data_IF_274428296556
#
_entry.id   IF_274428296556
#
_cell.length_a   1.000
_cell.length_b   1.000
_cell.length_c   1.000
_cell.angle_alpha   90.00
_cell.angle_beta   90.00
_cell.angle_gamma   90.00
#
_symmetry.space_group_name_H-M   'P 1'
#
loop_
_entity.id
_entity.type
_entity.pdbx_description
1 polymer ?
#
# COMPACT_ATOMS: atom_id res chain seq x y z
N UNK A 1 -55.93 28.29 -11.61
CA UNK A 1 -54.65 28.54 -11.34
C UNK A 1 -53.77 27.17 -11.23
N UNK A 2 -53.47 26.29 -11.60
CA UNK A 2 -52.75 24.81 -11.24
C UNK A 2 -51.75 25.22 -11.53
N UNK A 3 -50.89 24.94 -10.52
CA UNK A 3 -49.55 24.52 -10.14
C UNK A 3 -49.17 22.96 -10.42
N UNK A 4 -48.84 22.95 -11.62
CA UNK A 4 -48.17 21.43 -12.04
C UNK A 4 -46.90 21.15 -11.14
N UNK A 5 -46.65 20.40 -10.22
CA UNK A 5 -45.35 19.90 -9.53
C UNK A 5 -44.57 18.97 -10.42
N UNK A 6 -43.71 19.70 -11.14
CA UNK A 6 -42.57 18.69 -11.68
C UNK A 6 -41.67 17.85 -10.73
N UNK A 7 -42.22 16.52 -10.74
CA UNK A 7 -41.14 15.57 -10.06
C UNK A 7 -40.07 14.96 -11.09
N UNK A 8 -38.91 15.68 -10.56
CA UNK A 8 -37.55 15.22 -11.44
C UNK A 8 -37.23 13.99 -10.90
N UNK A 9 -37.10 12.98 -11.45
CA UNK A 9 -36.51 11.88 -11.67
C UNK A 9 -35.00 11.91 -11.25
N UNK A 10 -34.27 11.65 -9.62
CA UNK A 10 -33.03 11.57 -9.81
C UNK A 10 -32.82 9.99 -9.60
N UNK A 11 -32.39 9.59 -11.19
CA UNK A 11 -31.60 8.72 -11.69
C UNK A 11 -30.59 8.62 -10.85
N UNK A 12 -30.52 7.79 -9.78
CA UNK A 12 -29.51 7.48 -9.07
C UNK A 12 -28.88 6.11 -10.07
N UNK A 13 -27.66 6.78 -10.74
CA UNK A 13 -26.69 5.77 -11.16
C UNK A 13 -26.12 4.96 -10.10
N UNK A 14 -26.53 4.08 -10.04
CA UNK A 14 -25.60 2.64 -8.91
C UNK A 14 -24.32 2.39 -9.75
N UNK A 15 -23.75 2.89 -10.16
CA UNK A 15 -22.21 2.60 -10.32
C UNK A 15 -22.52 1.27 -9.37
N UNK A 16 -22.74 0.02 -9.73
CA UNK A 16 -22.46 -1.14 -9.37
C UNK A 16 -20.42 -1.38 -10.21
N UNK A 17 -19.55 -1.30 -9.04
CA UNK A 17 -18.63 -1.32 -8.79
C UNK A 17 -18.29 -2.94 -9.51
N UNK A 18 -18.00 -3.25 -10.78
CA UNK A 18 -17.90 -4.68 -10.56
C UNK A 18 -16.65 -4.89 -10.20
N UNK A 19 -17.27 -5.82 -8.97
CA UNK A 19 -16.04 -6.91 -8.27
C UNK A 19 -15.72 -7.32 -9.26
N UNK A 20 -14.17 -6.87 -9.24
CA UNK A 20 -12.85 -7.98 -10.32
C UNK A 20 -12.64 -9.03 -9.23
N UNK A 21 -12.43 -9.70 -9.86
CA UNK A 21 -12.11 -11.54 -9.11
C UNK A 21 -11.13 -11.55 -9.11
N UNK A 22 -10.25 -11.78 -8.26
CA UNK A 22 -8.50 -12.41 -8.19
C UNK A 22 -9.19 -13.54 -9.22
N UNK A 23 -8.04 -13.38 -10.29
CA UNK A 23 -7.68 -14.52 -10.73
C UNK A 23 -7.33 -16.20 -10.46
N UNK A 24 -8.45 -17.05 -10.80
CA UNK A 24 -9.00 -17.91 -10.47
C UNK A 24 -7.95 -18.72 -9.70
N UNK A 25 -6.63 -18.68 -9.78
CA UNK A 25 -5.27 -19.32 -9.07
C UNK A 25 -5.04 -18.47 -7.96
N UNK A 26 -5.25 -18.54 -7.25
CA UNK A 26 -4.54 -17.65 -5.98
C UNK A 26 -3.12 -18.14 -5.90
N UNK A 27 -2.01 -17.29 -7.04
CA UNK A 27 -0.89 -17.55 -7.51
C UNK A 27 0.47 -16.88 -6.41
N UNK A 28 1.47 -18.12 -5.84
CA UNK A 28 2.27 -17.19 -5.43
C UNK A 28 3.39 -16.96 -6.48
N UNK A 29 4.07 -15.58 -6.14
CA UNK A 29 4.75 -14.97 -7.15
C UNK A 29 6.09 -14.98 -6.39
N UNK A 30 6.78 -15.97 -7.20
CA UNK A 30 8.35 -16.28 -6.51
C UNK A 30 8.89 -15.79 -7.52
N UNK A 31 9.55 -15.61 -8.56
CA UNK A 31 10.82 -15.34 -9.39
C UNK A 31 10.67 -14.15 -10.29
N UNK A 32 9.54 -14.16 -10.85
CA UNK A 32 8.90 -13.33 -11.87
C UNK A 32 8.65 -11.77 -11.26
N UNK A 33 8.83 -11.20 -9.88
CA UNK A 33 8.51 -9.68 -10.02
C UNK A 33 9.70 -9.53 -9.30
N UNK A 34 11.13 -10.37 -9.53
CA UNK A 34 11.86 -9.73 -9.80
C UNK A 34 12.40 -8.65 -10.25
N UNK A 35 12.99 -7.15 -9.43
CA UNK A 35 13.41 -6.01 -10.13
C UNK A 35 14.80 -6.31 -10.44
N UNK A 36 15.33 -7.51 -11.97
CA UNK A 36 16.19 -7.68 -12.14
C UNK A 36 17.56 -7.04 -12.40
N UNK A 37 16.86 -5.36 -12.74
CA UNK A 37 17.85 -4.39 -13.42
C UNK A 37 18.23 -3.68 -12.22
N UNK A 38 18.86 -3.22 -12.11
CA UNK A 38 19.70 -1.98 -11.39
C UNK A 38 19.77 -0.68 -12.13
N UNK A 39 18.58 -0.44 -12.00
CA UNK A 39 19.09 1.52 -12.50
C UNK A 39 19.90 2.11 -12.15
N UNK A 40 20.88 2.11 -12.71
CA UNK A 40 22.07 3.11 -12.46
C UNK A 40 22.80 2.15 -11.62
N UNK A 41 23.54 2.81 -10.75
CA UNK A 41 24.19 2.25 -9.16
C UNK A 41 23.34 2.23 -8.25
N UNK A 42 22.03 2.67 -8.41
CA UNK A 42 21.85 2.67 -6.86
C UNK A 42 20.79 1.65 -7.19
N UNK A 43 20.71 0.80 -5.37
CA UNK A 43 20.21 0.05 -5.22
C UNK A 43 18.47 -0.20 -4.96
N UNK A 44 17.67 -0.87 -5.36
CA UNK A 44 16.28 -0.22 -5.37
C UNK A 44 15.72 -1.05 -3.72
N UNK A 45 16.62 -1.15 -3.10
CA UNK A 45 16.05 -1.61 -1.63
C UNK A 45 15.53 -2.71 -1.46
N UNK A 46 14.52 -2.88 0.00
CA UNK A 46 13.44 -3.84 -0.12
C UNK A 46 11.82 -3.50 -0.61
N UNK A 47 11.09 -3.77 -0.75
CA UNK A 47 9.72 -3.57 -1.14
C UNK A 47 8.64 -2.64 0.02
N UNK A 48 8.64 -1.36 -0.33
CA UNK A 48 7.90 -0.75 0.92
C UNK A 48 6.15 -0.79 0.58
N UNK A 49 5.39 -1.16 -0.26
CA UNK A 49 4.21 -1.03 -0.49
C UNK A 49 4.14 -2.37 -2.02
N UNK A 50 2.90 -2.42 -1.78
CA UNK A 50 1.92 -3.10 -2.77
C UNK A 50 0.87 -2.72 -2.75
N UNK A 51 -0.02 -2.13 -4.31
CA UNK A 51 -1.70 -2.43 -4.57
C UNK A 51 -1.49 -3.59 -5.70
N UNK A 52 -2.78 -3.61 -5.54
CA UNK A 52 -3.43 -4.48 -7.06
C UNK A 52 -4.62 -4.25 -7.64
N UNK A 53 -4.79 -4.53 -9.00
CA UNK A 53 -5.52 -4.35 -9.70
C UNK A 53 -6.34 -5.35 -10.46
N UNK A 54 -7.29 -5.73 -11.01
CA UNK A 54 -7.89 -6.62 -11.75
C UNK A 54 -6.98 -7.36 -12.89
N UNK A 55 -5.79 -6.44 -12.80
CA UNK A 55 -4.66 -6.67 -14.73
C UNK A 55 -3.62 -6.58 -13.87
N UNK A 56 -3.16 -5.94 -12.82
CA UNK A 56 -2.00 -5.60 -12.76
C UNK A 56 -1.45 -5.69 -10.87
N UNK A 57 -0.28 -5.66 -10.54
CA UNK A 57 0.12 -5.38 -9.25
C UNK A 57 1.33 -4.36 -9.51
N UNK A 58 1.47 -3.82 -8.29
CA UNK A 58 2.41 -2.18 -8.72
C UNK A 58 3.07 -2.35 -7.21
N UNK A 59 4.12 -2.54 -7.34
CA UNK A 59 5.15 -2.54 -5.73
C UNK A 59 6.36 -1.42 -5.88
N UNK A 60 6.19 -0.69 -4.78
CA UNK A 60 6.54 0.26 -4.30
C UNK A 60 8.55 0.06 -3.42
N UNK A 61 9.55 -0.13 -4.19
CA UNK A 61 10.40 0.01 -3.38
C UNK A 61 11.45 1.09 -3.31
N UNK A 62 12.59 1.28 -2.33
CA UNK A 62 13.00 2.51 -2.25
C UNK A 62 12.98 3.53 -3.28
N UNK A 63 13.71 3.35 -4.37
CA UNK A 63 13.47 4.03 -5.30
C UNK A 63 13.42 4.10 -6.56
N UNK A 64 12.20 3.00 -6.63
CA UNK A 64 11.30 2.55 -7.96
C UNK A 64 10.03 2.05 -7.48
N UNK A 65 9.00 2.17 -9.12
CA UNK A 65 8.03 1.87 -8.72
C UNK A 65 7.94 0.60 -10.28
N UNK A 66 8.03 -0.52 -9.44
CA UNK A 66 7.50 -1.38 -10.81
C UNK A 66 5.77 -2.14 -10.58
N UNK A 67 5.71 -1.91 -11.78
CA UNK A 67 4.60 -2.42 -12.55
C UNK A 67 4.33 -4.11 -12.88
N UNK A 68 3.80 -5.14 -12.52
CA UNK A 68 3.50 -6.21 -13.30
C UNK A 68 2.23 -6.90 -13.35
N UNK A 69 2.07 -7.86 -14.51
CA UNK A 69 0.77 -8.60 -14.64
C UNK A 69 0.83 -9.53 -13.35
N UNK A 70 -0.12 -10.39 -12.89
CA UNK A 70 -0.21 -11.40 -12.19
C UNK A 70 0.68 -12.59 -12.13
N UNK A 71 1.23 -12.56 -13.25
CA UNK A 71 2.43 -13.40 -13.46
C UNK A 71 3.82 -13.06 -12.88
N UNK A 72 3.75 -12.04 -12.30
CA UNK A 72 5.06 -11.23 -12.31
C UNK A 72 5.85 -10.77 -12.96
N UNK A 73 5.59 -10.99 -14.56
CA UNK A 73 5.96 -10.43 -15.89
C UNK A 73 6.30 -8.72 -15.29
N UNK A 74 7.17 -8.16 -15.49
CA UNK A 74 7.65 -6.59 -16.11
C UNK A 74 6.52 -5.97 -16.94
N UNK A 75 5.58 -5.04 -16.52
CA UNK A 75 4.89 -4.33 -17.79
C UNK A 75 5.79 -2.81 -18.10
N UNK A 76 5.92 -2.35 -16.57
CA UNK A 76 6.42 -1.48 -16.72
C UNK A 76 7.61 -0.56 -15.06
N UNK A 77 7.99 0.35 -15.31
CA UNK A 77 8.62 0.39 -14.02
C UNK A 77 9.25 2.34 -14.21
N UNK A 78 9.28 2.94 -13.08
CA UNK A 78 9.75 4.39 -12.74
C UNK A 78 10.89 4.34 -11.79
N UNK A 79 11.55 4.67 -12.20
CA UNK A 79 12.49 5.30 -11.05
C UNK A 79 11.92 6.47 -10.07
N UNK A 80 12.26 6.49 -8.83
CA UNK A 80 11.78 7.32 -7.52
C UNK A 80 12.83 7.78 -7.14
N UNK A 81 12.87 9.03 -6.21
CA UNK A 81 13.91 9.74 -5.09
C UNK A 81 14.02 8.47 -3.86
N UNK A 82 15.15 8.21 -3.50
CA UNK A 82 15.18 7.53 -2.32
C UNK A 82 14.08 7.37 -1.40
N UNK A 83 13.74 6.74 -0.87
CA UNK A 83 13.04 6.05 0.34
C UNK A 83 11.39 6.45 -0.06
N UNK A 84 10.69 5.58 -1.18
CA UNK A 84 9.55 5.23 -1.45
C UNK A 84 9.04 4.32 -0.13
N UNK A 85 7.80 4.56 0.01
CA UNK A 85 6.71 4.05 1.11
C UNK A 85 6.01 3.31 0.27
N UNK A 86 4.54 3.54 0.78
CA UNK A 86 3.82 2.42 0.50
C UNK A 86 3.02 2.93 -0.77
N UNK A 87 1.97 2.03 -1.62
CA UNK A 87 1.18 2.48 -2.70
C UNK A 87 0.04 1.98 -3.27
N UNK A 88 -0.54 3.17 -3.34
CA UNK A 88 -2.26 2.63 -3.74
C UNK A 88 -2.32 3.32 -4.83
N UNK A 89 -3.86 2.68 -5.56
CA UNK A 89 -4.16 2.69 -6.60
C UNK A 89 -5.72 3.62 -6.64
N UNK A 90 -5.77 4.35 -7.80
CA UNK A 90 -7.10 4.81 -7.29
C UNK A 90 -7.52 5.47 -8.82
N UNK A 91 -8.58 5.42 -10.06
CA UNK A 91 -8.97 5.83 -10.62
C UNK A 91 -7.67 6.36 -11.89
N UNK A 92 -6.87 4.94 -12.60
CA UNK A 92 -6.12 5.04 -13.58
C UNK A 92 -4.64 5.92 -12.85
N UNK A 93 -4.44 5.90 -11.27
CA UNK A 93 -3.44 6.28 -11.13
C UNK A 93 -2.80 6.15 -10.16
N UNK A 94 -1.81 5.75 -9.67
CA UNK A 94 -0.57 4.96 -8.80
C UNK A 94 -0.32 6.33 -7.65
N UNK A 95 -0.63 6.47 -6.44
CA UNK A 95 -0.20 6.79 -5.76
C UNK A 95 1.04 6.94 -4.40
N UNK A 96 1.84 7.33 -4.40
CA UNK A 96 2.89 7.06 -3.04
C UNK A 96 3.13 7.88 -2.16
N UNK A 97 2.88 7.08 -0.71
CA UNK A 97 3.68 8.20 -0.11
C UNK A 97 5.18 7.89 -0.12
N UNK A 98 5.94 8.89 0.29
CA UNK A 98 7.19 9.30 0.16
C UNK A 98 8.05 9.80 1.28
N UNK A 99 9.57 9.57 1.00
CA UNK A 99 10.52 10.59 1.72
C UNK A 99 11.13 10.98 1.03
N UNK A 100 11.06 12.59 0.21
CA UNK A 100 12.13 13.41 -0.38
C UNK A 100 13.35 13.50 0.80
N UNK A 101 14.71 13.02 0.45
CA UNK A 101 16.34 12.79 0.69
C UNK A 101 17.08 13.98 0.22
N UNK A 102 17.01 15.19 0.59
CA UNK A 102 17.68 16.45 -0.66
C UNK A 102 19.35 15.29 -0.76
N UNK A 103 20.03 15.23 -1.76
CA UNK A 103 21.08 15.03 -2.06
C UNK A 103 22.01 16.54 -1.42
N UNK A 104 21.89 17.35 -1.01
CA UNK A 104 22.70 18.34 -0.54
C UNK A 104 22.80 18.49 1.08
N UNK A 105 23.86 18.37 1.97
CA UNK A 105 24.07 18.45 3.11
C UNK A 105 23.52 20.05 3.86
N UNK A 106 22.15 19.77 4.65
CA UNK A 106 21.77 20.58 5.80
C UNK A 106 20.70 20.68 5.05
N UNK A 107 20.01 20.46 4.12
CA UNK A 107 18.29 20.40 4.17
C UNK A 107 17.29 19.13 4.72
N UNK A 108 16.63 19.67 5.07
CA UNK A 108 15.52 18.73 5.80
C UNK A 108 14.98 17.43 4.93
N UNK A 109 14.92 16.19 5.34
CA UNK A 109 14.16 15.63 4.83
C UNK A 109 12.82 15.59 5.01
N UNK A 110 11.58 15.74 3.63
CA UNK A 110 10.71 15.85 3.55
C UNK A 110 9.72 15.00 3.16
N UNK A 111 8.51 14.79 3.98
CA UNK A 111 7.30 13.71 3.51
C UNK A 111 6.63 14.14 2.08
N UNK A 112 6.21 13.71 1.18
CA UNK A 112 5.58 14.05 -0.31
C UNK A 112 4.87 12.58 -0.39
N UNK A 113 3.83 12.90 -1.10
CA UNK A 113 3.01 12.55 -2.19
C UNK A 113 3.17 12.82 -3.48
N UNK A 114 3.33 11.22 -4.40
CA UNK A 114 3.55 11.29 -5.75
C UNK A 114 2.72 10.79 -6.37
N UNK A 115 1.96 11.37 -7.63
CA UNK A 115 1.14 10.15 -8.35
C UNK A 115 1.95 10.09 -9.69
N UNK A 116 1.42 8.89 -9.98
CA UNK A 116 2.30 8.30 -11.56
C UNK A 116 0.64 7.60 -12.43
N UNK A 117 0.63 7.64 -13.49
CA UNK A 117 -0.11 7.21 -14.66
C UNK A 117 0.19 5.81 -14.21
N UNK A 118 -1.22 5.05 -13.96
CA UNK A 118 -1.10 3.75 -14.03
C UNK A 118 -0.53 2.45 -15.13
N UNK A 119 -0.77 3.08 -15.84
CA UNK A 119 -0.45 2.73 -17.19
C UNK A 119 0.82 2.53 -17.58
N UNK A 120 1.67 3.72 -17.55
CA UNK A 120 2.79 3.84 -18.26
C UNK A 120 4.03 4.04 -17.09
N UNK A 121 3.85 4.59 -15.14
CA UNK A 121 4.32 5.08 -14.34
C UNK A 121 4.57 6.25 -14.64
N UNK A 122 4.45 6.59 -15.89
CA UNK A 122 4.87 8.25 -15.71
C UNK A 122 4.33 9.23 -15.03
N UNK A 123 4.93 10.11 -14.07
CA UNK A 123 5.07 11.25 -13.42
C UNK A 123 3.82 12.26 -13.65
N UNK A 124 2.83 12.16 -12.81
CA UNK A 124 1.81 13.45 -12.91
C UNK A 124 2.02 14.46 -12.34
N UNK A 125 2.10 14.47 -10.86
CA UNK A 125 2.33 15.64 -9.93
C UNK A 125 2.68 15.09 -8.83
N UNK A 126 3.39 16.16 -7.63
CA UNK A 126 3.90 15.83 -6.30
C UNK A 126 3.37 16.72 -5.80
N UNK A 127 3.16 16.30 -4.38
CA UNK A 127 3.09 17.51 -3.76
C UNK A 127 4.19 17.13 -1.89
N UNK A 128 4.88 18.28 -1.72
CA UNK A 128 5.56 18.33 -0.25
C UNK A 128 4.56 18.47 0.76
N UNK A 129 4.74 18.06 1.51
CA UNK A 129 3.68 17.80 3.18
C UNK A 129 4.52 18.99 4.01
N UNK A 130 4.65 19.86 4.33
CA UNK A 130 4.83 20.73 4.74
C UNK A 130 4.14 20.63 6.40
N UNK A 131 3.41 20.10 6.11
CA UNK A 131 2.50 20.54 7.30
C UNK A 131 2.90 18.69 8.01
N UNK A 132 3.89 18.44 8.13
CA UNK A 132 4.12 16.57 8.41
C UNK A 132 5.29 17.11 8.78
N UNK A 133 5.68 16.42 10.19
CA UNK A 133 6.90 16.30 10.68
C UNK A 133 7.65 14.91 10.63
N UNK A 134 7.78 14.05 9.80
CA UNK A 134 8.30 12.77 9.34
C UNK A 134 8.06 12.08 8.38
N UNK A 135 8.22 10.95 8.04
CA UNK A 135 8.08 10.11 6.56
C UNK A 135 6.48 10.16 6.30
N UNK A 136 6.36 10.29 5.33
CA UNK A 136 4.69 9.40 4.40
C UNK A 136 4.92 8.25 4.16
N UNK A 137 4.52 7.17 4.70
CA UNK A 137 4.65 5.91 4.38
C UNK A 137 3.20 4.98 3.95
N UNK A 138 2.42 5.13 5.02
CA UNK A 138 1.31 4.51 4.41
C UNK A 138 0.06 4.85 3.52
N UNK A 139 -0.33 4.62 2.81
CA UNK A 139 -1.16 5.29 2.05
C UNK A 139 -2.72 4.90 0.80
N UNK A 140 -3.31 4.71 1.33
CA UNK A 140 -4.80 4.24 0.12
C UNK A 140 -5.87 5.45 0.06
N UNK A 141 -6.58 4.92 -0.79
CA UNK A 141 -7.45 5.98 -1.52
C UNK A 141 -8.84 5.38 -1.37
N UNK A 142 -9.82 6.05 -0.85
CA UNK A 142 -10.75 5.60 -0.77
C UNK A 142 -12.22 6.86 -1.09
N UNK A 143 -12.92 6.47 -1.92
CA UNK A 143 -14.33 7.77 -2.86
C UNK A 143 -13.47 8.97 -3.12
N UNK A 144 -12.12 8.94 -3.48
CA UNK A 144 -11.18 9.94 -4.10
C UNK A 144 -10.49 10.69 -2.88
N UNK A 145 -10.55 10.36 -1.65
CA UNK A 145 -10.05 10.98 -0.70
C UNK A 145 -8.78 10.12 -0.03
N UNK A 146 -7.43 10.41 -0.32
CA UNK A 146 -5.95 9.93 0.01
C UNK A 146 -5.94 10.09 1.42
N UNK A 147 -6.17 8.99 2.03
CA UNK A 147 -5.89 8.49 3.70
C UNK A 147 -4.15 8.04 3.71
N UNK A 148 -3.43 8.69 4.62
CA UNK A 148 -2.18 9.07 4.23
C UNK A 148 -1.77 8.26 6.31
N UNK A 149 -0.53 7.53 6.29
CA UNK A 149 -0.50 7.21 7.26
C UNK A 149 0.88 7.82 7.89
N UNK A 150 1.58 8.53 8.77
CA UNK A 150 2.67 8.95 9.40
C UNK A 150 3.43 7.64 9.45
N UNK A 151 4.32 7.03 8.97
CA UNK A 151 6.10 6.46 9.05
C UNK A 151 6.56 7.19 9.92
N UNK A 152 7.67 6.31 10.71
CA UNK A 152 8.81 6.96 11.41
C UNK A 152 8.07 8.11 12.64
N UNK A 153 7.34 7.60 13.24
CA UNK A 153 7.35 8.71 14.60
C UNK A 153 8.38 9.04 15.88
N UNK A 154 8.62 10.15 15.93
CA UNK A 154 9.78 10.77 17.01
C UNK A 154 8.56 11.42 17.94
N UNK A 155 8.87 11.79 19.01
CA UNK A 155 9.13 10.36 20.11
C UNK A 155 8.20 8.91 19.40
N UNK A 156 9.24 7.82 19.55
CA UNK A 156 8.54 6.41 19.70
C UNK A 156 7.43 6.69 20.61
N UNK A 157 6.04 6.06 20.10
CA UNK A 157 4.55 5.93 21.04
C UNK A 157 3.48 4.95 20.24
N UNK A 158 2.61 4.91 21.13
CA UNK A 158 1.56 4.44 20.45
C UNK A 158 0.50 5.01 20.21
N UNK A 159 1.09 5.99 19.53
CA UNK A 159 0.05 7.06 18.68
C UNK A 159 0.80 7.80 17.30
N UNK A 160 -0.04 7.11 16.52
CA UNK A 160 0.34 7.26 14.56
C UNK A 160 -0.55 8.51 14.10
N UNK A 161 -0.09 9.40 13.36
CA UNK A 161 -0.51 10.69 12.63
C UNK A 161 -1.19 9.59 11.56
N UNK A 162 -2.03 10.73 10.89
CA UNK A 162 -2.95 10.76 9.63
C UNK A 162 -3.39 11.66 8.80
N UNK A 163 -3.21 11.90 7.97
CA UNK A 163 -3.92 12.28 6.88
C UNK A 163 -4.67 12.54 5.95
N UNK A 164 -5.54 13.41 5.76
CA UNK A 164 -6.50 13.31 4.59
C UNK A 164 -6.74 14.10 3.55
N UNK A 165 -6.43 13.84 2.10
CA UNK A 165 -6.09 14.72 0.93
C UNK A 165 -6.83 14.40 -0.42
N UNK A 166 -7.25 15.64 -0.71
CA UNK A 166 -8.10 15.12 -1.95
C UNK A 166 -7.13 14.70 -3.36
N UNK A 167 -7.31 13.62 -3.64
CA UNK A 167 -6.79 12.41 -4.56
C UNK A 167 -6.70 13.52 -5.94
N UNK A 168 -7.37 14.23 -6.51
CA UNK A 168 -7.64 15.16 -7.70
C UNK A 168 -6.04 16.23 -7.10
N UNK A 169 -6.27 16.94 -6.24
CA UNK A 169 -5.84 18.24 -6.32
C UNK A 169 -4.50 18.10 -5.17
N UNK A 170 -4.29 17.20 -4.30
CA UNK A 170 -3.67 16.50 -3.38
C UNK A 170 -3.30 17.63 -2.41
N UNK A 171 -5.01 18.40 -2.29
CA UNK A 171 -4.66 19.67 -0.66
C UNK A 171 -5.26 18.71 0.50
N UNK A 172 -4.67 19.23 1.10
CA UNK A 172 -5.35 18.55 2.31
C UNK A 172 -6.54 18.74 2.97
N UNK A 173 -7.09 17.90 3.46
CA UNK A 173 -8.68 17.80 3.91
C UNK A 173 -9.04 17.83 5.29
N UNK A 174 -8.66 18.88 5.65
CA UNK A 174 -8.43 19.10 7.45
C UNK A 174 -7.00 19.00 7.97
N UNK A 175 -6.81 19.00 8.91
CA UNK A 175 -5.67 19.02 9.68
C UNK A 175 -5.60 17.25 9.74
N UNK A 176 -4.11 17.09 9.90
CA UNK A 176 -4.07 15.77 10.44
C UNK A 176 -4.17 15.32 11.50
N UNK A 177 -4.36 14.42 12.15
CA UNK A 177 -5.23 14.01 13.31
C UNK A 177 -4.55 12.63 13.90
N UNK A 178 -4.82 12.43 15.58
CA UNK A 178 -3.94 10.84 15.76
C UNK A 178 -4.51 9.73 16.45
N UNK A 179 -4.07 9.05 16.15
CA UNK A 179 -4.87 7.30 16.63
C UNK A 179 -3.58 6.68 17.41
N UNK A 180 -4.81 6.73 18.29
CA UNK A 180 -4.21 5.50 19.57
C UNK A 180 -4.17 3.94 19.36
N UNK A 181 -3.25 3.68 18.46
CA UNK A 181 -3.07 2.13 18.48
C UNK A 181 -2.93 1.14 19.67
N UNK A 182 -2.43 1.56 20.76
CA UNK A 182 -1.93 0.89 22.00
C UNK A 182 -0.98 -0.04 22.14
N UNK A 183 -0.52 0.25 21.33
CA UNK A 183 1.22 0.08 21.78
C UNK A 183 2.54 0.68 21.30
N UNK A 184 3.56 0.61 21.45
CA UNK A 184 4.49 1.48 20.84
C UNK A 184 5.05 1.09 19.55
N UNK A 185 5.35 1.80 18.39
CA UNK A 185 5.85 1.63 17.39
C UNK A 185 6.57 3.02 16.96
N UNK A 186 7.88 2.57 16.79
CA UNK A 186 8.83 3.87 16.56
C UNK A 186 8.48 3.85 14.74
N UNK A 187 8.35 2.63 13.84
CA UNK A 187 8.15 3.01 12.57
C UNK A 187 6.74 3.71 12.23
N UNK A 188 5.73 3.71 12.75
CA UNK A 188 4.34 4.42 12.73
C UNK A 188 3.63 3.07 11.66
N UNK A 189 2.55 4.12 10.81
CA UNK A 189 2.17 3.26 9.85
C UNK A 189 2.92 2.98 8.79
N UNK A 190 3.11 1.83 8.52
CA UNK A 190 4.02 1.40 7.23
C UNK A 190 3.29 1.23 5.64
N UNK A 191 1.98 0.56 5.77
CA UNK A 191 0.95 0.23 4.59
C UNK A 191 -0.31 0.92 5.54
N UNK A 192 -1.31 0.93 4.38
CA UNK A 192 -2.68 1.16 4.39
C UNK A 192 -3.26 0.85 3.35
N UNK A 193 -4.45 -0.16 3.71
CA UNK A 193 -4.98 -0.42 2.74
C UNK A 193 -6.47 -0.53 3.45
N UNK A 194 -7.22 -0.42 1.96
CA UNK A 194 -9.25 -0.43 2.64
C UNK A 194 -10.09 -1.46 1.98
N UNK A 195 -11.22 -2.01 2.68
CA UNK A 195 -11.87 -2.32 1.95
C UNK A 195 -13.55 -1.61 1.44
N UNK A 196 -13.11 -0.52 1.85
CA UNK A 196 -14.56 0.40 1.45
C UNK A 196 -15.07 0.38 2.92
N UNK A 197 -15.45 -0.01 4.29
CA UNK A 197 -15.74 -0.35 5.25
C UNK A 197 -14.98 -0.27 6.38
N UNK A 198 -13.67 -0.82 6.39
CA UNK A 198 -12.15 -0.65 7.20
C UNK A 198 -11.23 -0.01 6.85
N UNK A 199 -10.52 0.35 7.42
CA UNK A 199 -9.31 0.84 7.25
C UNK A 199 -7.96 -0.31 8.04
N UNK A 200 -7.32 -0.28 7.29
CA UNK A 200 -5.87 -1.64 7.65
C UNK A 200 -4.67 -1.17 7.57
N UNK A 201 -3.72 -1.56 8.83
CA UNK A 201 -2.86 -0.31 8.83
C UNK A 201 -1.87 -1.58 9.40
N UNK A 202 -0.84 -1.73 8.19
CA UNK A 202 0.88 -2.42 8.53
C UNK A 202 1.88 -1.47 9.35
N UNK A 203 2.13 -2.33 10.88
CA UNK A 203 3.14 -1.45 11.17
C UNK A 203 4.47 -2.15 11.71
N UNK A 204 5.58 -1.75 11.70
CA UNK A 204 6.94 -2.81 12.09
C UNK A 204 6.89 -3.16 13.90
N UNK A 205 6.21 -4.53 13.56
CA UNK A 205 6.74 -5.18 14.83
C UNK A 205 8.44 -5.16 14.81
N UNK A 206 8.47 -4.26 16.22
CA UNK A 206 10.07 -4.47 17.17
C UNK A 206 10.52 -5.54 17.68
N UNK A 207 9.86 -7.10 17.85
CA UNK A 207 10.64 -7.68 17.67
C UNK A 207 10.00 -8.87 16.52
N UNK A 208 10.68 -9.84 15.97
CA UNK A 208 10.93 -10.62 14.74
C UNK A 208 9.71 -11.88 15.05
N UNK A 209 10.40 -12.36 16.51
CA UNK A 209 9.15 -13.38 16.65
C UNK A 209 8.20 -12.74 17.49
N UNK A 210 8.01 -11.51 17.04
CA UNK A 210 6.68 -10.70 18.48
C UNK A 210 4.82 -11.14 17.84
N UNK A 211 5.17 -11.48 19.47
CA UNK A 211 3.65 -11.47 19.96
C UNK A 211 2.99 -10.12 19.96
N UNK A 212 3.44 -8.91 18.68
CA UNK A 212 3.48 -7.42 19.20
C UNK A 212 1.89 -7.83 17.65
N UNK A 213 0.74 -7.22 18.52
CA UNK A 213 0.05 -6.92 16.96
C UNK A 213 0.22 -5.52 16.38
N UNK A 214 0.77 -5.75 15.32
CA UNK A 214 1.36 -4.54 14.69
C UNK A 214 -0.03 -4.48 13.15
N UNK A 215 -0.62 -5.09 13.09
CA UNK A 215 -1.59 -5.05 12.08
C UNK A 215 -3.50 -4.56 12.79
N UNK A 216 -3.35 -3.39 12.54
CA UNK A 216 -4.45 -2.76 12.76
C UNK A 216 -5.74 -2.50 11.81
N UNK A 217 -6.43 -2.90 12.55
CA UNK A 217 -8.20 -2.70 11.85
C UNK A 217 -9.48 -1.37 12.39
N UNK A 218 -8.99 -0.72 11.34
CA UNK A 218 -9.85 0.75 11.91
C UNK A 218 -11.03 0.85 11.54
N UNK A 219 -12.61 1.43 12.26
CA UNK A 219 -12.99 1.96 11.23
C UNK A 219 -13.18 3.05 10.64
N UNK A 220 -14.37 3.41 9.92
CA UNK A 220 -14.19 4.83 8.73
C UNK A 220 -13.79 6.45 9.27
N UNK A 221 -13.88 5.94 10.57
CA UNK A 221 -13.62 7.74 11.69
C UNK A 221 -12.38 7.02 12.56
N UNK A 222 -11.69 6.11 11.65
CA UNK A 222 -10.14 5.62 12.50
C UNK A 222 -10.04 4.88 13.64
N UNK A 223 -11.50 4.60 14.15
CA UNK A 223 -11.39 3.69 15.45
C UNK A 223 -10.70 2.83 15.51
N UNK A 224 -9.86 2.51 16.37
CA UNK A 224 -9.49 0.90 16.30
C UNK A 224 -10.08 0.15 16.37
N UNK A 225 -10.84 -1.25 16.00
CA UNK A 225 -11.73 -2.13 16.44
C UNK A 225 -11.21 -3.49 16.40
N UNK A 226 -9.62 -3.72 16.05
CA UNK A 226 -8.78 -4.76 16.11
C UNK A 226 -7.90 -4.50 15.73
N UNK A 227 -7.29 -5.69 16.70
CA UNK A 227 -5.49 -5.72 16.69
C UNK A 227 -4.68 -7.04 16.49
N UNK A 228 -3.80 -7.43 15.67
CA UNK A 228 -3.42 -8.43 15.23
C UNK A 228 -2.19 -8.56 15.17
N UNK A 229 -1.94 -9.77 15.13
CA UNK A 229 -0.24 -10.56 15.46
C UNK A 229 -0.31 -10.90 13.82
N UNK A 230 0.34 -9.94 13.17
CA UNK A 230 0.59 -10.35 12.04
C UNK A 230 1.31 -9.14 10.79
N UNK A 231 2.61 -10.08 10.22
CA UNK A 231 4.04 -8.98 9.82
C UNK A 231 3.32 -8.76 8.22
N UNK A 232 3.09 -7.77 7.87
CA UNK A 232 3.11 -7.72 6.46
C UNK A 232 3.53 -6.23 6.37
N UNK A 233 4.38 -5.82 7.10
CA UNK A 233 5.33 -4.59 7.15
C UNK A 233 6.05 -3.62 5.36
N UNK A 234 5.61 -4.77 4.28
CA UNK A 234 6.40 -4.39 3.11
C UNK A 234 5.36 -4.35 2.21
N UNK A 235 4.37 -4.34 2.80
CA UNK A 235 2.92 -3.87 1.55
C UNK A 235 2.40 -4.75 1.56
N UNK A 236 0.75 -4.88 1.34
CA UNK A 236 -0.35 -5.32 1.68
C UNK A 236 -1.78 -4.68 1.02
N UNK A 237 -2.78 -5.48 0.15
CA UNK A 237 -3.90 -4.57 -0.13
C UNK A 237 -5.17 -5.60 0.08
N UNK A 238 -5.64 -5.38 -0.33
CA UNK A 238 -7.34 -5.74 0.00
C UNK A 238 -7.94 -6.48 -1.32
N UNK A 239 -7.86 -7.72 -1.69
CA UNK A 239 -8.27 -8.75 -2.77
C UNK A 239 -9.94 -8.93 -3.00
N UNK A 240 -10.57 -9.48 -3.81
CA UNK A 240 -11.87 -9.71 -3.58
C UNK A 240 -11.76 -11.25 -3.40
N UNK A 241 -12.95 -11.96 -2.80
CA UNK A 241 -12.86 -13.57 -3.43
C UNK A 241 -13.10 -14.22 -1.42
N UNK A 242 -12.98 -12.90 -0.63
CA UNK A 242 -12.85 -13.29 0.69
C UNK A 242 -14.30 -14.42 0.87
N UNK A 243 -14.49 -15.33 1.85
CA UNK A 243 -16.08 -16.01 1.91
C UNK A 243 -15.90 -16.08 3.46
N UNK A 244 -17.67 -16.05 3.40
CA UNK A 244 -18.39 -16.61 4.67
C UNK A 244 -18.00 -15.33 5.60
N UNK A 245 -17.91 -13.87 5.07
CA UNK A 245 -17.49 -12.62 5.72
C UNK A 245 -15.73 -12.35 6.06
N UNK A 246 -15.20 -13.07 5.86
CA UNK A 246 -13.86 -12.74 5.68
C UNK A 246 -13.45 -11.47 4.63
N UNK A 247 -12.28 -10.86 5.58
CA UNK A 247 -11.68 -9.89 4.45
C UNK A 247 -10.15 -11.20 3.75
N UNK A 248 -10.03 -10.75 2.50
CA UNK A 248 -8.55 -11.35 2.05
C UNK A 248 -7.22 -10.06 1.75
N UNK A 249 -6.40 -10.33 1.98
CA UNK A 249 -5.50 -9.64 1.67
C UNK A 249 -4.18 -10.53 0.78
N UNK A 250 -3.89 -9.48 0.02
CA UNK A 250 -2.30 -9.99 -0.77
C UNK A 250 -1.78 -9.15 0.14
N UNK A 251 -0.24 -9.66 -0.07
CA UNK A 251 0.43 -9.11 0.89
C UNK A 251 2.20 -9.59 0.45
N UNK A 252 2.95 -9.13 0.61
CA UNK A 252 4.19 -9.18 0.02
C UNK A 252 5.16 -9.37 1.18
N UNK A 253 6.53 -10.15 0.97
CA UNK A 253 7.65 -9.59 2.04
C UNK A 253 9.13 -10.16 0.70
N UNK A 254 10.25 -9.27 1.14
CA UNK A 254 11.50 -9.01 0.24
C UNK A 254 11.87 -10.32 0.71
N UNK A 255 12.52 -10.59 -0.51
CA UNK A 255 13.66 -12.62 -0.44
C UNK A 255 14.91 -11.46 -1.17
N UNK A 256 15.91 -12.06 -0.71
CA UNK A 256 17.34 -11.62 -1.49
C UNK A 256 17.47 -10.15 -0.33
N UNK A 257 16.72 -9.66 0.46
CA UNK A 257 16.89 -8.22 1.26
C UNK A 257 18.39 -8.48 1.71
N UNK A 258 19.35 -7.77 0.91
CA UNK A 258 20.77 -7.93 1.47
C UNK A 258 21.34 -6.92 1.21
N UNK A 259 22.16 -6.20 2.15
CA UNK A 259 22.87 -5.21 1.93
C UNK A 259 23.63 -5.40 0.61
N UNK A 260 23.99 -3.94 -0.22
CA UNK A 260 24.40 -4.11 -1.82
C UNK A 260 26.09 -4.67 -1.43
N UNK A 261 26.24 -4.71 -0.16
CA UNK A 261 27.95 -4.75 0.09
C UNK A 261 27.75 -5.96 0.15
N UNK A 262 27.00 -6.92 0.49
CA UNK A 262 27.34 -8.26 0.80
C UNK A 262 26.83 -9.10 0.15
N UNK A 263 25.98 -9.26 -0.91
CA UNK A 263 25.07 -9.79 -2.46
C UNK A 263 24.93 -8.89 -3.61
N UNK A 264 25.43 -7.93 -4.46
CA UNK A 264 25.50 -7.35 -5.09
C UNK A 264 24.74 -7.82 -6.45
N UNK A 265 25.07 -9.00 -6.38
CA UNK A 265 24.44 -9.90 -7.39
C UNK A 265 23.04 -10.46 -7.47
N UNK A 266 22.52 -10.57 -6.58
CA UNK A 266 21.29 -10.97 -6.07
C UNK A 266 19.94 -10.41 -6.49
N UNK A 267 19.09 -10.39 -7.50
CA UNK A 267 18.00 -9.77 -7.05
C UNK A 267 17.36 -9.27 -6.22
N UNK A 268 16.52 -8.36 -6.20
CA UNK A 268 15.54 -8.43 -4.47
C UNK A 268 14.16 -8.36 -5.11
N UNK A 269 13.72 -9.34 -4.57
CA UNK A 269 12.35 -9.96 -5.31
C UNK A 269 11.40 -10.12 -3.98
N UNK A 270 9.98 -9.69 -4.51
CA UNK A 270 8.77 -9.60 -3.67
C UNK A 270 8.20 -11.07 -3.80
N UNK A 271 8.06 -11.62 -2.62
CA UNK A 271 7.38 -12.91 -2.52
C UNK A 271 6.02 -12.58 -2.12
N UNK A 272 4.77 -12.67 -2.80
CA UNK A 272 3.40 -12.26 -3.07
C UNK A 272 2.86 -13.40 -2.32
N UNK A 273 2.26 -13.08 -1.25
CA UNK A 273 1.67 -14.24 -0.74
C UNK A 273 0.27 -13.80 -0.06
N UNK A 274 -1.32 -14.67 0.47
CA UNK A 274 -2.53 -14.04 0.67
C UNK A 274 -3.00 -14.72 2.40
N UNK A 275 -3.53 -14.14 2.86
CA UNK A 275 -3.95 -13.61 3.77
C UNK A 275 -5.61 -13.88 4.34
N UNK A 276 -6.34 -14.25 4.85
CA UNK A 276 -7.79 -14.06 5.32
C UNK A 276 -7.67 -13.84 6.75
N UNK A 277 -8.81 -12.65 7.02
CA UNK A 277 -9.00 -12.32 8.21
C UNK A 277 -10.43 -12.56 8.63
N UNK A 278 -10.90 -13.84 9.33
CA UNK A 278 -12.25 -14.32 9.45
C UNK A 278 -12.17 -14.26 11.31
N UNK A 279 -13.83 -13.62 12.00
CA UNK A 279 -13.86 -14.33 13.23
C UNK A 279 -12.80 -13.86 14.00
N UNK A 280 -11.98 -12.73 13.83
CA UNK A 280 -10.93 -12.04 14.60
C UNK A 280 -9.51 -12.30 14.45
N UNK A 281 -9.57 -13.62 13.42
CA UNK A 281 -8.24 -13.89 13.31
C UNK A 281 -7.55 -13.79 12.10
N UNK A 282 -6.80 -13.84 12.14
CA UNK A 282 -5.87 -13.45 10.46
C UNK A 282 -4.79 -14.75 10.40
N UNK A 283 -4.89 -15.53 8.97
CA UNK A 283 -4.50 -16.33 9.05
C UNK A 283 -3.30 -16.50 7.76
N UNK A 284 -2.01 -17.05 7.27
CA UNK A 284 -1.87 -17.32 6.40
C UNK A 284 -2.05 -18.55 5.32
N UNK A 285 -2.65 -17.94 4.19
CA UNK A 285 -3.47 -18.93 3.30
C UNK A 285 -2.67 -19.09 1.71
N UNK A 286 -1.22 -19.02 1.78
CA UNK A 286 -0.99 -19.21 0.49
C UNK A 286 -0.67 -20.02 0.17
N UNK A 287 -0.41 -21.39 1.25
CA UNK A 287 0.02 -22.78 1.41
C UNK A 287 -0.96 -23.64 0.72
N UNK A 288 -2.54 -23.01 0.53
CA UNK A 288 -3.88 -23.49 0.02
C UNK A 288 -3.57 -22.62 -1.19
N UNK A 289 -2.77 -22.41 -1.94
CA UNK A 289 -2.99 -21.19 -3.36
C UNK A 289 -3.00 -22.33 -4.37
N UNK A 290 -3.07 -22.64 -5.19
CA UNK A 290 -2.70 -23.29 -6.56
C UNK A 290 -1.75 -22.75 -7.57
N UNK A 291 -0.83 -22.99 -7.80
CA UNK A 291 0.07 -22.48 -8.56
C UNK A 291 -0.18 -22.87 -10.18
N UNK A 292 -0.63 -22.06 -11.37
CA UNK A 292 -0.73 -21.81 -12.38
C UNK A 292 0.41 -23.11 -12.91
N UNK A 293 0.83 -23.90 -13.61
CA UNK A 293 1.35 -24.68 -14.11
C UNK A 293 1.83 -23.59 -15.54
N UNK A 294 3.33 -23.44 -15.39
CA UNK A 294 3.83 -22.65 -16.44
C UNK A 294 3.50 -23.24 -17.93
N UNK A 295 2.37 -22.05 -18.58
CA UNK A 295 2.21 -22.46 -19.62
C UNK A 295 3.68 -22.27 -20.42
N UNK A 296 3.93 -23.98 -20.99
CA UNK A 296 4.96 -24.45 -22.40
C UNK A 296 4.73 -23.76 -23.62
N UNK A 297 5.65 -22.72 -23.86
CA UNK A 297 6.01 -21.83 -24.95
C UNK A 297 6.25 -23.22 -26.09
#
# INVERSE_FOLDING_TARGET
MSVKMAVGAVTLCACVAQAWQVPSWDARITEQGAVKERIGKTWCGHVQGMCVTSNAMYFSYHNQILKTDWYGRSLAYAVTTPHGGDICYWNGRVYTGDVYVPEEKGERARARISVYDAETLQPIKRRFLDEWNGAADGITCLDGVIYLGMGRVSPPGNKCWYGKYDAETLQPIGKPFVVDHGYDSTHGSQNLATDGTYFYSGHYCEDENAKTPCFIVMDRDFKVVGRHVFGCRQGFDVVPGGKDGAVRFIYCTTINWMSPKAQPQLPVMALVQFAELKDGKIEDITRHCIFPKPLKR
#
